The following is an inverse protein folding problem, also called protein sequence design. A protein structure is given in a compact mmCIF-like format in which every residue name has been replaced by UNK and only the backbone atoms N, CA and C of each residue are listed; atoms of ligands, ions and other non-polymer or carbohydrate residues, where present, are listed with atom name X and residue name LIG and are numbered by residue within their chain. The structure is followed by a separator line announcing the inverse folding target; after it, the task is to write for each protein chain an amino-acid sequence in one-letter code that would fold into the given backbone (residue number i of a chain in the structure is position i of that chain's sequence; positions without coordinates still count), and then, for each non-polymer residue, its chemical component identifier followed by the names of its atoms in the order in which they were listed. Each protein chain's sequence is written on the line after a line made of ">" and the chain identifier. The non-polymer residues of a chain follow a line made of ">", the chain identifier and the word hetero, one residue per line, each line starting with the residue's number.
data_IF_932001579724
#
_entry.id   IF_932001579724
#
_cell.length_a   1.000
_cell.length_b   1.000
_cell.length_c   1.000
_cell.angle_alpha   90.00
_cell.angle_beta   90.00
_cell.angle_gamma   90.00
#
_symmetry.space_group_name_H-M   'P 1'
#
loop_
_entity.id
_entity.type
_entity.pdbx_description
1 polymer ?
#
# COMPACT_ATOMS: atom_id res chain seq x y z
N UNK A 1 -19.03 -14.83 -25.25
CA UNK A 1 -17.47 -14.26 -25.09
C UNK A 1 -17.23 -12.81 -24.27
N UNK A 2 -17.41 -12.78 -23.60
CA UNK A 2 -17.03 -11.58 -22.68
C UNK A 2 -15.35 -11.66 -22.75
N UNK A 3 -14.67 -10.24 -23.42
CA UNK A 3 -13.91 -9.84 -23.56
C UNK A 3 -13.42 -9.47 -22.31
N UNK A 4 -12.29 -10.49 -22.02
CA UNK A 4 -11.61 -10.35 -21.05
C UNK A 4 -10.32 -9.23 -21.22
N UNK A 5 -10.79 -8.03 -20.66
CA UNK A 5 -10.28 -6.76 -20.81
C UNK A 5 -9.03 -7.22 -20.34
N UNK A 6 -7.94 -6.71 -20.93
CA UNK A 6 -6.62 -7.29 -20.81
C UNK A 6 -6.06 -6.04 -19.74
N UNK A 7 -5.74 -6.33 -18.57
CA UNK A 7 -5.05 -5.61 -17.62
C UNK A 7 -3.60 -5.48 -18.50
N UNK A 8 -4.20 -3.76 -18.19
CA UNK A 8 -3.06 -2.87 -19.16
C UNK A 8 -1.56 -3.50 -18.92
N UNK A 9 -0.87 -4.19 -20.07
CA UNK A 9 -0.21 -5.43 -19.59
C UNK A 9 1.67 -4.93 -19.22
N UNK A 10 1.48 -3.41 -18.71
CA UNK A 10 2.89 -2.26 -18.40
C UNK A 10 2.41 -2.41 -16.93
N UNK A 11 1.61 -2.55 -15.85
CA UNK A 11 1.16 -2.29 -14.57
C UNK A 11 2.39 -2.27 -13.45
N UNK A 12 3.17 -3.37 -14.15
CA UNK A 12 4.03 -3.89 -13.12
C UNK A 12 5.56 -3.79 -14.14
N UNK A 13 5.70 -3.31 -15.06
CA UNK A 13 6.82 -2.45 -15.65
C UNK A 13 7.27 -1.36 -15.24
N UNK A 14 8.73 -1.06 -15.25
CA UNK A 14 9.29 0.37 -14.51
C UNK A 14 8.46 0.92 -15.37
N UNK A 15 8.78 2.09 -14.42
CA UNK A 15 7.61 3.48 -15.19
C UNK A 15 8.40 5.23 -14.53
N UNK A 16 8.08 6.27 -14.83
CA UNK A 16 8.25 7.04 -14.22
C UNK A 16 6.91 7.76 -13.65
N UNK A 17 7.22 8.77 -12.46
CA UNK A 17 6.33 9.04 -11.65
C UNK A 17 5.23 9.90 -12.06
N UNK A 18 5.23 10.68 -13.37
CA UNK A 18 4.55 11.41 -14.33
C UNK A 18 3.41 10.01 -14.96
N UNK A 19 4.42 8.89 -15.19
CA UNK A 19 3.47 7.76 -16.14
C UNK A 19 3.01 7.59 -15.36
N UNK A 20 3.30 6.94 -14.34
CA UNK A 20 2.46 6.54 -12.75
C UNK A 20 1.33 7.01 -12.48
N UNK A 21 1.26 8.59 -12.34
CA UNK A 21 0.09 9.28 -12.08
C UNK A 21 -0.63 9.38 -13.04
N UNK A 22 -0.65 9.53 -14.83
CA UNK A 22 -1.09 9.36 -15.67
C UNK A 22 -1.83 8.04 -15.41
N UNK A 23 -1.57 7.16 -15.23
CA UNK A 23 -1.74 5.63 -15.22
C UNK A 23 -3.22 5.90 -14.57
N UNK A 24 -2.64 6.02 -13.05
CA UNK A 24 -3.65 5.88 -12.20
C UNK A 24 -4.60 7.11 -12.29
N UNK A 25 -4.93 8.35 -12.39
CA UNK A 25 -5.83 9.64 -12.92
C UNK A 25 -6.62 8.84 -14.21
N UNK A 26 -6.34 8.35 -14.98
CA UNK A 26 -7.09 7.38 -15.87
C UNK A 26 -8.55 6.48 -15.37
N UNK A 27 -7.77 5.75 -14.47
CA UNK A 27 -7.76 4.25 -14.18
C UNK A 27 -8.87 5.08 -12.74
N UNK A 28 -8.72 5.92 -12.12
CA UNK A 28 -9.69 6.21 -10.95
C UNK A 28 -10.99 5.82 -10.99
N UNK A 29 -11.74 5.84 -11.67
CA UNK A 29 -13.82 6.36 -12.62
C UNK A 29 -13.55 4.38 -12.13
N UNK A 30 -12.83 3.60 -12.53
CA UNK A 30 -13.45 2.17 -12.85
C UNK A 30 -12.70 1.16 -12.05
N UNK A 31 -11.34 1.90 -11.46
CA UNK A 31 -10.14 1.38 -10.62
C UNK A 31 -10.75 0.37 -9.45
N UNK A 32 -11.62 0.40 -8.64
CA UNK A 32 -12.37 -0.29 -7.69
C UNK A 32 -13.37 -1.50 -8.11
N UNK A 33 -14.34 -1.26 -9.21
CA UNK A 33 -14.68 -1.94 -10.46
C UNK A 33 -13.36 -3.33 -10.85
N UNK A 34 -12.39 -2.84 -11.42
CA UNK A 34 -11.73 -3.45 -12.26
C UNK A 34 -10.96 -4.37 -11.22
N UNK A 35 -10.38 -3.81 -10.18
CA UNK A 35 -9.64 -4.83 -9.22
C UNK A 35 -10.66 -5.72 -8.78
N UNK A 36 -11.93 -5.45 -8.10
CA UNK A 36 -12.37 -6.13 -7.40
C UNK A 36 -13.39 -7.59 -8.00
N UNK A 37 -13.59 -6.89 -9.50
CA UNK A 37 -13.66 -7.95 -10.58
C UNK A 37 -12.59 -9.14 -11.20
N UNK A 38 -11.43 -8.78 -10.18
CA UNK A 38 -10.60 -9.97 -10.59
C UNK A 38 -9.94 -10.64 -9.35
N UNK A 39 -10.72 -10.06 -8.29
CA UNK A 39 -10.45 -10.50 -6.76
C UNK A 39 -9.18 -10.62 -6.12
N UNK A 40 -9.49 -8.88 -5.85
CA UNK A 40 -8.18 -8.82 -5.32
C UNK A 40 -8.14 -8.46 -3.65
N UNK A 41 -7.23 -9.42 -3.12
CA UNK A 41 -7.49 -9.92 -1.57
C UNK A 41 -6.34 -8.98 -1.32
N UNK A 42 -5.61 -8.41 -1.67
CA UNK A 42 -4.22 -7.59 -0.87
C UNK A 42 -4.85 -6.72 0.23
N UNK A 43 -6.11 -5.91 0.20
CA UNK A 43 -6.44 -4.94 1.14
C UNK A 43 -6.83 -5.68 2.37
N UNK A 44 -7.53 -6.64 2.10
CA UNK A 44 -8.14 -7.65 3.38
C UNK A 44 -7.66 -8.16 3.92
N UNK A 45 -6.01 -9.20 3.36
CA UNK A 45 -5.15 -9.67 3.30
C UNK A 45 -4.45 -8.49 4.66
N UNK A 46 -3.73 -7.34 4.18
CA UNK A 46 -3.11 -6.39 5.18
C UNK A 46 -4.39 -6.45 6.21
N UNK A 47 -5.35 -5.45 6.17
CA UNK A 47 -5.97 -5.82 7.38
C UNK A 47 -6.41 -6.68 8.38
N UNK A 48 -6.58 -7.57 7.93
CA UNK A 48 -6.41 -8.64 8.67
C UNK A 48 -5.44 -8.86 9.84
N UNK A 49 -4.40 -8.75 9.13
CA UNK A 49 -2.94 -9.78 9.24
C UNK A 49 -2.72 -8.15 10.80
N UNK A 50 -2.69 -6.90 10.66
CA UNK A 50 -2.43 -6.02 10.82
C UNK A 50 -3.75 -5.86 12.49
N UNK A 51 -4.84 -5.89 12.67
CA UNK A 51 -5.13 -5.89 13.56
C UNK A 51 -5.16 -6.76 14.73
N UNK A 52 -4.06 -7.96 14.64
CA UNK A 52 -3.47 -8.60 16.17
C UNK A 52 -2.40 -8.35 16.02
N UNK A 53 -2.10 -7.39 15.49
CA UNK A 53 -0.01 -6.40 15.90
C UNK A 53 -0.66 -5.02 16.10
N UNK A 54 -2.03 -4.59 16.73
CA UNK A 54 -2.02 -3.07 17.08
C UNK A 54 -3.22 -2.95 17.87
N UNK A 55 -3.83 -2.46 18.80
CA UNK A 55 -5.13 -1.87 19.29
C UNK A 55 -6.06 -1.19 18.27
N UNK A 56 -7.09 -1.07 18.31
CA UNK A 56 -8.23 -0.40 17.17
C UNK A 56 -8.06 0.74 17.62
N UNK A 57 -8.10 1.42 18.20
CA UNK A 57 -7.89 2.95 17.91
C UNK A 57 -6.64 3.50 18.02
N UNK A 58 -6.20 2.59 17.39
CA UNK A 58 -4.27 3.14 16.96
C UNK A 58 -4.96 4.09 15.72
N UNK A 59 -4.53 5.11 15.63
CA UNK A 59 -4.23 6.04 14.29
C UNK A 59 -3.32 4.98 13.29
N UNK A 60 -3.49 5.04 11.82
CA UNK A 60 -2.88 4.75 10.67
C UNK A 60 -2.71 5.77 9.97
N UNK A 61 -1.60 6.01 9.22
CA UNK A 61 -1.65 6.17 8.00
C UNK A 61 -1.86 5.79 6.78
N UNK A 62 -3.18 5.64 5.78
CA UNK A 62 -2.87 4.77 4.28
C UNK A 62 -2.19 5.42 3.52
N UNK A 63 -0.72 4.96 3.42
CA UNK A 63 -0.16 5.74 2.59
C UNK A 63 -0.35 5.59 1.02
N UNK A 64 -0.70 6.56 0.26
CA UNK A 64 -1.19 5.85 -1.14
C UNK A 64 -2.25 5.12 -1.35
N UNK A 65 -3.23 5.94 -0.16
CA UNK A 65 -4.40 5.17 -0.58
C UNK A 65 -5.52 5.23 -1.64
N UNK A 66 -5.04 5.53 -2.61
CA UNK A 66 -6.25 5.45 -3.88
C UNK A 66 -7.33 6.08 -3.85
N UNK A 67 -8.05 5.10 -3.96
CA UNK A 67 -9.67 5.20 -4.06
C UNK A 67 -9.83 4.77 -2.39
N UNK A 68 -9.52 4.29 -1.79
CA UNK A 68 -9.82 4.33 -0.28
C UNK A 68 -10.11 2.81 -0.19
N UNK A 69 -9.89 1.88 -1.23
CA UNK A 69 -10.50 0.20 -1.11
C UNK A 69 -9.58 -0.16 0.46
N UNK A 70 -8.25 0.62 0.45
CA UNK A 70 -7.57 -0.18 1.90
C UNK A 70 -8.47 0.24 2.72
N UNK A 71 -8.77 1.06 3.29
CA UNK A 71 -9.66 1.71 4.10
C UNK A 71 -10.88 1.37 4.39
N UNK A 72 -11.75 1.00 3.45
CA UNK A 72 -12.73 -0.11 3.28
C UNK A 72 -12.71 -1.29 4.26
N UNK A 73 -11.05 -1.94 3.82
CA UNK A 73 -10.92 -3.17 4.30
C UNK A 73 -10.20 -3.02 6.06
N UNK A 74 -9.60 -1.76 6.15
CA UNK A 74 -9.37 -1.73 7.75
C UNK A 74 -10.41 -1.36 8.51
N UNK A 75 -11.68 -0.66 8.09
CA UNK A 75 -12.73 -0.52 8.56
C UNK A 75 -13.58 -1.69 8.92
N UNK A 76 -13.80 -2.77 7.97
CA UNK A 76 -14.50 -4.17 8.45
C UNK A 76 -13.81 -4.93 9.30
N UNK A 77 -12.35 -4.24 9.82
CA UNK A 77 -11.68 -5.22 10.74
C UNK A 77 -11.60 -4.48 12.09
N UNK A 78 -12.44 -3.02 11.81
CA UNK A 78 -12.86 -2.74 13.35
C UNK A 78 -11.81 -1.17 13.40
N UNK A 79 -10.83 -1.18 12.45
CA UNK A 79 -9.63 -0.03 12.47
C UNK A 79 -10.24 1.03 11.46
N UNK A 80 -10.49 2.07 12.43
CA UNK A 80 -11.15 3.13 11.88
C UNK A 80 -10.87 4.68 12.37
N UNK A 81 -9.50 4.72 12.88
CA UNK A 81 -8.65 5.80 12.79
C UNK A 81 -8.07 6.14 12.00
N UNK A 82 -8.39 6.86 10.38
CA UNK A 82 -7.55 6.50 9.33
C UNK A 82 -7.46 8.12 9.13
N UNK A 83 -6.01 7.95 8.60
CA UNK A 83 -5.79 9.37 7.72
C UNK A 83 -5.39 8.73 6.67
N UNK A 84 -5.14 9.47 5.25
CA UNK A 84 -4.92 9.06 4.27
C UNK A 84 -4.32 10.30 2.98
N UNK A 85 -3.28 9.51 2.12
CA UNK A 85 -2.83 10.83 1.44
C UNK A 85 -2.44 9.62 -0.38
N UNK A 86 -2.38 10.43 -0.81
CA UNK A 86 -1.90 10.04 -2.37
C UNK A 86 -1.27 10.95 -3.28
N UNK A 87 -0.62 10.76 -4.15
CA UNK A 87 -0.28 11.92 -5.29
C UNK A 87 -0.83 12.15 -6.37
N UNK A 88 -1.81 11.17 -6.63
CA UNK A 88 -3.64 11.23 -7.45
C UNK A 88 -4.40 12.22 -6.98
N UNK A 89 -5.06 13.05 -7.90
CA UNK A 89 -6.12 13.85 -7.07
C UNK A 89 -7.26 13.18 -7.37
N UNK A 90 -7.25 12.75 -8.56
CA UNK A 90 -8.47 11.57 -9.17
C UNK A 90 -8.82 10.43 -8.03
N UNK A 91 -7.82 9.93 -7.34
CA UNK A 91 -7.89 9.06 -6.56
C UNK A 91 -8.36 9.26 -5.07
N UNK A 92 -7.86 10.33 -5.05
CA UNK A 92 -8.30 11.39 -3.76
C UNK A 92 -9.43 11.54 -3.75
N UNK A 93 -10.11 12.09 -4.67
CA UNK A 93 -11.55 12.76 -4.64
C UNK A 93 -12.59 11.53 -4.53
N UNK A 94 -12.13 10.07 -5.10
CA UNK A 94 -12.85 8.89 -4.36
C UNK A 94 -12.48 8.35 -3.34
N UNK A 95 -11.51 8.49 -2.56
CA UNK A 95 -11.24 8.41 -1.21
C UNK A 95 -11.72 8.94 -0.37
N UNK A 96 -11.53 10.41 -0.60
CA UNK A 96 -12.73 11.73 0.16
C UNK A 96 -14.57 11.13 0.08
N UNK A 97 -14.79 10.62 -1.18
CA UNK A 97 -16.05 10.27 -1.11
C UNK A 97 -16.71 9.04 -0.70
N UNK A 98 -15.72 8.28 0.18
CA UNK A 98 -15.82 7.08 0.92
C UNK A 98 -16.12 7.49 2.38
N UNK A 99 -15.77 8.44 2.66
CA UNK A 99 -16.18 9.71 4.35
C UNK A 99 -15.38 8.26 5.31
N UNK A 100 -14.07 7.63 5.38
CA UNK A 100 -14.11 6.49 6.15
C UNK A 100 -12.58 7.61 6.40
N UNK A 101 -11.96 8.82 6.01
CA UNK A 101 -10.64 9.45 6.80
C UNK A 101 -11.06 10.22 7.57
N UNK A 102 -10.26 10.34 8.42
CA UNK A 102 -11.13 11.39 9.56
C UNK A 102 -9.59 12.73 8.97
N UNK A 103 -9.06 12.44 8.41
CA UNK A 103 -7.93 13.18 7.03
C UNK A 103 -7.84 12.86 5.76
N UNK A 104 -7.75 13.71 4.86
CA UNK A 104 -6.91 13.44 3.76
C UNK A 104 -6.06 14.84 3.15
N UNK A 105 -5.29 14.07 2.25
CA UNK A 105 -4.22 15.27 1.32
C UNK A 105 -3.68 14.63 0.66
N UNK A 106 -3.57 15.72 -0.39
CA UNK A 106 -3.06 15.20 -2.12
C UNK A 106 -0.95 15.94 -1.50
N UNK A 107 -0.38 14.42 -1.39
CA UNK A 107 1.16 14.33 -1.61
C UNK A 107 1.47 14.97 -2.98
N UNK A 108 3.05 15.52 -2.76
CA UNK A 108 4.44 15.68 -3.92
C UNK A 108 4.48 14.30 -4.29
N UNK A 109 5.25 13.80 -5.24
CA UNK A 109 5.88 12.48 -5.75
C UNK A 109 7.16 12.84 -4.65
N UNK A 110 7.90 11.68 -3.97
CA UNK A 110 8.53 11.87 -3.29
C UNK A 110 8.68 12.68 -1.72
N UNK A 111 8.07 13.26 -1.56
CA UNK A 111 7.88 14.11 -0.64
C UNK A 111 6.72 13.29 0.45
N UNK A 112 7.30 13.44 1.79
CA UNK A 112 6.81 12.85 3.18
C UNK A 112 6.76 13.54 3.84
N UNK A 113 5.33 14.71 3.12
CA UNK A 113 4.55 15.75 4.00
C UNK A 113 4.09 15.07 5.29
N UNK A 114 5.01 14.67 6.24
CA UNK A 114 4.16 14.15 7.74
C UNK A 114 5.84 14.12 8.83
N UNK A 115 5.60 14.74 10.02
CA UNK A 115 6.95 14.40 10.80
C UNK A 115 7.39 12.72 11.33
N UNK A 116 8.23 12.48 11.49
CA UNK A 116 8.79 11.32 12.46
C UNK A 116 7.75 11.30 13.91
N UNK A 117 7.55 9.90 13.62
CA UNK A 117 6.70 9.47 14.94
C UNK A 117 5.40 10.33 14.67
N UNK A 118 4.85 10.71 13.94
CA UNK A 118 3.53 11.47 13.37
C UNK A 118 2.06 10.29 13.50
N UNK A 119 2.75 9.06 12.82
CA UNK A 119 1.50 7.72 12.88
C UNK A 119 2.52 6.77 13.65
N UNK A 120 2.21 6.15 14.52
CA UNK A 120 2.54 5.09 15.18
C UNK A 120 2.04 3.28 14.26
N UNK A 121 1.12 3.65 12.92
CA UNK A 121 1.27 2.50 12.15
C UNK A 121 1.15 3.48 10.63
N UNK A 122 1.79 2.80 9.57
CA UNK A 122 1.63 3.30 8.05
C UNK A 122 1.54 2.04 7.78
N UNK A 123 0.64 2.46 6.51
CA UNK A 123 0.24 0.76 5.77
C UNK A 123 0.55 1.58 3.94
N UNK A 124 1.23 0.71 3.61
CA UNK A 124 1.62 1.13 1.89
C UNK A 124 0.80 0.14 1.18
N UNK A 125 -0.54 -0.38 0.82
CA UNK A 125 -0.66 -1.56 0.19
C UNK A 125 -0.64 -1.23 -1.84
N UNK A 126 -0.02 -1.92 -2.09
CA UNK A 126 0.47 -1.89 -3.58
C UNK A 126 1.00 -0.81 -3.66
N UNK A 127 1.92 -0.10 -3.15
CA UNK A 127 2.53 1.35 -2.88
C UNK A 127 4.21 1.42 -3.71
N UNK A 128 4.45 0.27 -2.33
CA UNK A 128 6.28 0.06 -2.98
C UNK A 128 6.27 -1.47 -3.52
N UNK A 129 6.13 -0.75 -5.11
CA UNK A 129 6.16 -2.20 -5.99
C UNK A 129 6.82 -1.74 -7.71
N UNK A 130 6.80 -2.87 -8.32
CA UNK A 130 7.43 -2.84 -9.53
C UNK A 130 5.94 -1.58 -10.27
N UNK A 131 6.40 -0.57 -11.36
CA UNK A 131 5.53 0.26 -11.67
C UNK A 131 4.32 0.89 -10.98
N UNK A 132 5.18 1.23 -9.18
CA UNK A 132 4.75 2.08 -8.88
C UNK A 132 5.39 2.54 -8.31
N UNK A 133 5.96 2.90 -6.63
CA UNK A 133 7.10 3.83 -5.91
C UNK A 133 8.44 2.71 -5.96
N UNK A 134 9.20 3.44 -6.07
CA UNK A 134 10.43 2.66 -5.84
C UNK A 134 11.15 2.26 -4.52
N UNK A 135 12.57 1.18 -4.27
CA UNK A 135 12.08 -0.07 -3.27
C UNK A 135 12.75 1.00 -2.30
N UNK A 136 13.55 2.28 -2.41
CA UNK A 136 13.89 2.79 -1.30
C UNK A 136 13.36 4.02 -0.63
N UNK A 137 11.69 3.86 -1.09
CA UNK A 137 10.82 4.62 -0.69
C UNK A 137 10.74 3.39 0.83
N UNK A 138 11.14 2.29 1.00
CA UNK A 138 11.02 1.83 1.89
C UNK A 138 12.05 2.02 3.37
N UNK A 139 13.15 2.36 2.99
CA UNK A 139 13.49 2.95 4.14
C UNK A 139 13.49 4.30 4.55
N UNK A 140 12.85 5.19 3.70
CA UNK A 140 12.42 6.54 3.84
C UNK A 140 11.01 6.42 4.91
N UNK A 141 10.02 5.41 4.75
CA UNK A 141 9.02 5.11 5.96
C UNK A 141 9.28 4.50 6.76
N UNK A 142 10.22 3.60 6.97
CA UNK A 142 10.79 3.41 8.11
C UNK A 142 11.69 4.14 9.02
N UNK A 143 12.16 5.50 8.20
CA UNK A 143 12.59 6.43 9.14
C UNK A 143 11.79 7.17 9.19
N UNK A 144 10.48 7.13 9.61
CA UNK A 144 9.42 8.39 9.84
C UNK A 144 8.80 7.27 11.10
N UNK A 145 9.10 6.07 11.24
CA UNK A 145 7.92 5.80 12.06
C UNK A 145 9.22 5.82 13.52
N UNK A 146 8.96 5.83 14.86
CA UNK A 146 9.44 5.53 16.18
C UNK A 146 9.66 4.64 16.69
N UNK A 147 10.05 4.03 17.62
CA UNK A 147 10.76 2.35 17.50
C UNK A 147 9.26 2.05 18.76
N UNK A 148 9.30 0.75 18.02
CA UNK A 148 8.07 -0.08 17.98
C UNK A 148 7.10 0.09 16.84
N UNK A 149 7.16 1.11 16.27
CA UNK A 149 5.91 1.70 15.65
C UNK A 149 6.10 0.76 14.32
N UNK A 150 4.58 0.81 13.63
CA UNK A 150 4.49 -0.08 12.06
C UNK A 150 4.77 0.21 11.13
N UNK A 151 5.16 -0.36 10.06
CA UNK A 151 4.97 -0.41 8.65
C UNK A 151 4.48 -1.77 8.62
N UNK A 152 2.86 -1.73 7.47
CA UNK A 152 2.52 -2.60 6.42
C UNK A 152 2.04 -2.61 5.25
N UNK A 153 2.85 -3.42 4.51
CA UNK A 153 2.99 -3.39 3.08
C UNK A 153 2.64 -4.47 2.48
N UNK A 154 2.43 -4.50 1.23
CA UNK A 154 2.51 -6.07 0.21
C UNK A 154 3.90 -5.79 -1.25
N UNK A 155 4.18 -6.72 -1.36
CA UNK A 155 5.09 -7.08 -2.23
C UNK A 155 4.27 -8.36 -3.29
N UNK A 156 3.63 -7.63 -4.17
CA UNK A 156 3.26 -8.65 -5.76
C UNK A 156 4.23 -9.62 -6.26
N UNK A 157 3.99 -10.98 -6.56
CA UNK A 157 5.13 -11.45 -7.55
C UNK A 157 5.92 -10.68 -8.07
N UNK A 158 5.22 -10.47 -9.18
CA UNK A 158 6.54 -9.09 -10.31
C UNK A 158 7.53 -8.19 -8.85
N UNK A 159 7.00 -7.69 -8.20
CA UNK A 159 8.02 -7.27 -6.75
C UNK A 159 8.96 -8.06 -5.93
N UNK A 160 8.55 -9.12 -5.83
CA UNK A 160 8.90 -10.06 -5.50
C UNK A 160 10.00 -10.55 -6.43
N UNK A 161 9.77 -10.95 -7.50
CA UNK A 161 11.22 -11.32 -9.02
C UNK A 161 12.26 -10.34 -8.66
N UNK A 162 11.81 -8.98 -8.66
CA UNK A 162 12.93 -7.61 -8.46
C UNK A 162 14.09 -7.94 -7.67
N UNK A 163 15.11 -8.01 -7.09
CA UNK A 163 15.78 -8.04 -6.32
C UNK A 163 16.32 -7.05 -5.56
N UNK A 164 15.60 -5.73 -5.92
CA UNK A 164 15.89 -4.22 -5.38
C UNK A 164 15.28 -4.46 -4.37
N UNK A 165 13.75 -4.74 -4.21
CA UNK A 165 12.98 -4.74 -3.09
C UNK A 165 13.03 -6.07 -2.24
N UNK A 166 13.67 -7.08 -2.43
CA UNK A 166 13.84 -8.32 -1.67
C UNK A 166 15.44 -7.09 -1.01
N UNK A 167 16.37 -6.84 -1.56
CA UNK A 167 17.44 -6.54 -0.95
C UNK A 167 17.38 -4.98 -0.09
N UNK A 168 15.99 -3.86 -0.66
CA UNK A 168 15.83 -2.65 0.49
C UNK A 168 15.49 -3.54 1.42
N UNK A 169 14.19 -4.36 1.95
CA UNK A 169 13.90 -4.67 3.20
C UNK A 169 15.35 -5.62 3.68
N UNK A 170 15.89 -6.30 3.16
CA UNK A 170 16.90 -7.08 3.64
C UNK A 170 17.85 -6.07 4.37
N UNK A 171 18.05 -4.47 4.19
CA UNK A 171 19.34 -3.48 4.21
C UNK A 171 18.53 -2.97 5.83
N UNK A 172 17.13 -2.96 5.91
CA UNK A 172 16.52 -3.00 6.89
C UNK A 172 16.88 -3.43 8.23
N UNK A 173 16.50 -5.02 7.62
CA UNK A 173 16.83 -5.58 8.96
C UNK A 173 18.37 -6.30 9.51
N UNK A 174 19.06 -5.95 8.40
CA UNK A 174 20.52 -6.18 8.97
C UNK A 174 20.97 -4.73 9.21
N UNK A 175 20.81 -3.83 9.03
CA UNK A 175 20.98 -2.08 9.65
C UNK A 175 20.28 -2.48 11.51
N UNK A 176 19.22 -3.53 11.71
CA UNK A 176 19.03 -3.13 12.71
C UNK A 176 17.69 -2.52 13.00
N UNK A 177 17.24 -1.39 11.97
CA UNK A 177 16.81 -0.56 11.50
C UNK A 177 15.01 -1.17 11.88
N UNK A 178 14.57 -2.18 11.19
CA UNK A 178 13.46 -2.85 11.34
C UNK A 178 13.40 -4.41 11.57
N UNK A 179 12.33 -4.98 12.06
CA UNK A 179 12.08 -6.31 12.23
C UNK A 179 11.04 -6.59 11.75
N UNK A 180 10.79 -7.67 11.17
CA UNK A 180 9.61 -8.46 10.52
C UNK A 180 9.41 -9.35 11.69
N UNK A 181 8.21 -8.69 11.23
CA UNK A 181 7.18 -9.26 12.61
C UNK A 181 5.82 -10.44 12.13
N UNK A 182 5.67 -10.14 11.15
CA UNK A 182 4.88 -10.65 9.71
C UNK A 182 5.21 -10.89 8.85
N UNK A 183 4.87 -11.84 8.41
CA UNK A 183 4.96 -12.31 6.45
C UNK A 183 4.52 -13.40 5.79
N UNK A 184 3.32 -13.55 5.36
CA UNK A 184 2.65 -14.73 4.58
C UNK A 184 2.15 -13.82 2.81
N UNK A 185 2.36 -15.09 2.18
CA UNK A 185 2.63 -15.68 0.88
C UNK A 185 0.98 -15.22 0.53
N UNK A 186 0.28 -15.28 -0.22
CA UNK A 186 -1.34 -15.88 -0.70
C UNK A 186 -1.62 -14.95 -1.72
N UNK A 187 -2.96 -15.28 -1.81
CA UNK A 187 -3.75 -14.08 -3.09
C UNK A 187 -3.68 -13.28 -3.26
N UNK A 188 -3.63 -12.50 -4.16
CA UNK A 188 -3.49 -11.11 -4.68
C UNK A 188 -4.65 -10.50 -5.78
N UNK A 189 -4.34 -11.35 -6.65
CA UNK A 189 -5.48 -11.08 -7.55
C UNK A 189 -5.69 -12.49 -8.46
N UNK A 190 -7.03 -12.99 -8.49
CA UNK A 190 -7.13 -14.38 -8.67
C UNK A 190 -7.42 -14.34 -10.29
N UNK A 191 -7.83 -13.44 -11.13
CA UNK A 191 -8.18 -13.43 -12.44
C UNK A 191 -6.79 -13.72 -13.03
N UNK A 192 -5.61 -13.85 -12.75
CA UNK A 192 -4.11 -13.76 -12.96
C UNK A 192 -3.15 -14.62 -12.21
N UNK A 193 -3.99 -15.48 -11.15
CA UNK A 193 -3.22 -16.42 -10.43
C UNK A 193 -2.03 -15.94 -9.75
N UNK A 194 -2.22 -14.63 -9.42
CA UNK A 194 -1.15 -13.56 -8.75
C UNK A 194 -1.08 -13.77 -7.56
N UNK A 195 -0.07 -14.26 -6.63
CA UNK A 195 0.43 -14.09 -5.27
C UNK A 195 0.93 -12.63 -4.79
N UNK A 196 1.03 -12.10 -3.23
CA UNK A 196 1.40 -11.48 -2.38
C UNK A 196 1.76 -11.44 -1.34
N UNK A 197 2.89 -11.41 -0.81
CA UNK A 197 3.82 -10.83 0.17
C UNK A 197 2.90 -10.31 1.26
N UNK A 198 1.95 -10.21 1.78
CA UNK A 198 1.99 -9.29 3.32
C UNK A 198 3.13 -9.35 4.47
N UNK A 199 3.33 -8.02 4.68
CA UNK A 199 4.51 -8.33 5.46
C UNK A 199 4.37 -6.90 6.35
N UNK A 200 4.36 -7.07 7.73
CA UNK A 200 4.25 -5.91 9.15
C UNK A 200 5.76 -5.79 9.20
N UNK A 201 6.63 -4.80 9.80
CA UNK A 201 7.91 -4.21 10.29
C UNK A 201 7.45 -3.45 11.21
N UNK A 202 8.03 -4.13 12.01
CA UNK A 202 8.71 -3.25 13.64
C UNK A 202 9.78 -2.31 13.59
N UNK A 203 9.16 -0.97 13.60
CA UNK A 203 10.61 0.13 13.93
C UNK A 203 11.14 -0.65 15.22
N UNK A 204 12.97 -0.86 15.09
CA UNK A 204 13.69 -0.80 15.84
C UNK A 204 14.46 0.22 16.60
#
# INVERSE_FOLDING_TARGET
>A
MTDKKVMRPQLWAPRSVEDTMAVYAEWAETYDQDVLARGYHTPDRIAAALKDHMKADTQILDFGCGTGIGAKALQRQGLTNLHGTDISAEMLEKAEACGIYDKIWLSQPGELSFGRGAYPVIVAAGVISLGAAPADLLGQLIAKLDTGNLLALSFNDPTLADNRYADALGTEVAKGRAEVVFREHGPHLDDVDMGSDIIILRRR
#
